data_IF_814919518989
#
_entry.id   IF_814919518989
#
_cell.length_a   1.000
_cell.length_b   1.000
_cell.length_c   1.000
_cell.angle_alpha   90.00
_cell.angle_beta   90.00
_cell.angle_gamma   90.00
#
_symmetry.space_group_name_H-M   'P 1'
#
loop_
_entity.id
_entity.type
_entity.pdbx_description
1 polymer ?
#
# COMPACT_ATOMS: atom_id res chain seq x y z
N UNK A 1 -26.37 -16.60 -6.25
CA UNK A 1 -25.11 -16.79 -5.70
C UNK A 1 -23.98 -15.91 -5.32
N UNK A 2 -24.11 -14.71 -4.51
CA UNK A 2 -23.17 -13.79 -4.82
C UNK A 2 -21.71 -14.32 -4.73
N UNK A 3 -21.02 -14.03 -5.53
CA UNK A 3 -19.35 -14.00 -5.18
C UNK A 3 -18.78 -13.32 -4.20
N UNK A 4 -17.81 -13.77 -3.41
CA UNK A 4 -17.60 -12.90 -2.27
C UNK A 4 -16.18 -12.21 -2.87
N UNK A 5 -16.06 -11.09 -2.68
CA UNK A 5 -15.19 -10.03 -3.13
C UNK A 5 -13.57 -10.35 -2.86
N UNK A 6 -12.93 -10.76 -4.13
CA UNK A 6 -11.27 -11.05 -3.56
C UNK A 6 -10.50 -10.38 -4.58
N UNK A 7 -9.56 -10.32 -3.84
CA UNK A 7 -8.24 -9.06 -4.74
C UNK A 7 -8.21 -10.03 -6.02
N UNK A 8 -7.52 -9.19 -6.92
CA UNK A 8 -7.14 -9.63 -8.16
C UNK A 8 -6.25 -9.83 -8.83
N UNK A 9 -4.99 -9.45 -7.83
CA UNK A 9 -3.90 -10.46 -7.97
C UNK A 9 -3.65 -11.59 -6.98
N UNK A 10 -3.73 -11.57 -5.96
CA UNK A 10 -3.63 -12.65 -4.82
C UNK A 10 -4.21 -13.56 -4.53
N UNK A 11 -5.98 -13.32 -5.32
CA UNK A 11 -7.19 -14.45 -4.63
C UNK A 11 -7.55 -14.20 -3.40
N UNK A 12 -6.98 -13.52 -2.11
CA UNK A 12 -7.52 -13.80 -1.11
C UNK A 12 -9.32 -13.02 -0.37
N UNK A 13 -9.40 -13.51 -0.21
CA UNK A 13 -10.85 -12.82 -0.09
C UNK A 13 -10.89 -11.95 0.77
N UNK A 14 -12.36 -11.01 1.20
CA UNK A 14 -12.37 -9.70 2.52
C UNK A 14 -12.02 -9.84 4.12
N UNK A 15 -11.99 -11.41 3.97
CA UNK A 15 -11.93 -11.76 5.45
C UNK A 15 -10.24 -12.67 6.10
N UNK A 16 -9.48 -12.49 4.26
CA UNK A 16 -8.00 -13.15 4.84
C UNK A 16 -7.13 -11.83 4.28
N UNK A 17 -7.94 -10.87 4.26
CA UNK A 17 -7.24 -9.21 4.33
C UNK A 17 -7.36 -8.15 5.30
N UNK A 18 -6.67 -7.36 6.14
CA UNK A 18 -6.78 -5.92 6.66
C UNK A 18 -7.48 -5.18 5.82
N UNK A 19 -7.79 -4.93 4.60
CA UNK A 19 -8.17 -4.05 3.42
C UNK A 19 -8.30 -4.87 2.23
N UNK A 20 -9.49 -4.37 1.89
CA UNK A 20 -9.66 -4.93 0.20
C UNK A 20 -10.38 -3.66 -0.29
N UNK A 21 -9.73 -2.73 -1.17
CA UNK A 21 -10.43 -1.66 -2.15
C UNK A 21 -10.79 -2.14 -3.39
N UNK A 22 -12.18 -1.68 -3.36
CA UNK A 22 -12.88 -2.07 -4.52
C UNK A 22 -13.01 -0.53 -5.67
N UNK A 23 -12.32 -1.16 -6.90
CA UNK A 23 -12.45 -0.01 -7.83
C UNK A 23 -13.67 -0.41 -9.06
N UNK A 24 -13.70 -0.03 -9.92
CA UNK A 24 -14.30 0.09 -11.04
C UNK A 24 -14.90 -1.50 -11.67
N UNK A 25 -14.18 -2.10 -12.21
CA UNK A 25 -13.78 -3.13 -12.54
C UNK A 25 -12.78 -4.45 -11.64
N UNK A 26 -12.22 -4.39 -10.53
CA UNK A 26 -11.35 -5.33 -9.52
C UNK A 26 -11.21 -4.61 -8.46
N UNK A 27 -10.38 -5.72 -7.30
CA UNK A 27 -10.32 -5.36 -5.99
C UNK A 27 -8.65 -5.14 -5.97
N UNK A 28 -8.34 -4.88 -4.94
CA UNK A 28 -6.92 -4.47 -4.46
C UNK A 28 -6.71 -5.02 -2.78
N UNK A 29 -5.74 -5.71 -2.70
CA UNK A 29 -5.51 -5.46 -0.83
C UNK A 29 -4.23 -5.04 -0.87
N UNK A 30 -4.33 -4.50 0.95
CA UNK A 30 -2.76 -3.75 1.33
C UNK A 30 -2.03 -4.35 1.04
N UNK A 31 -1.66 -5.93 0.87
CA UNK A 31 -0.40 -6.16 0.61
C UNK A 31 0.40 -6.69 -0.95
N UNK A 32 -1.33 -6.41 -1.86
CA UNK A 32 -1.36 -6.17 -3.02
C UNK A 32 -0.60 -4.69 -3.38
N UNK A 33 -1.06 -3.83 -2.88
CA UNK A 33 -0.63 -2.44 -3.15
C UNK A 33 1.02 -2.33 -2.47
N UNK A 34 1.13 -2.89 -1.17
CA UNK A 34 2.62 -2.63 -0.76
C UNK A 34 3.51 -3.42 -1.62
N UNK A 35 3.14 -4.43 -2.08
CA UNK A 35 4.37 -5.21 -3.25
C UNK A 35 4.59 -4.56 -4.88
N UNK A 36 3.03 -3.73 -5.00
CA UNK A 36 3.08 -3.34 -5.95
C UNK A 36 4.14 -2.15 -6.36
N UNK A 37 3.68 -1.40 -5.02
CA UNK A 37 4.42 -0.15 -4.80
C UNK A 37 6.05 -0.01 -4.45
N UNK A 38 6.79 -1.36 -3.86
CA UNK A 38 7.96 -1.40 -4.05
C UNK A 38 8.67 -2.09 -5.03
N UNK A 39 7.79 -2.76 -6.01
CA UNK A 39 8.28 -2.67 -7.71
C UNK A 39 8.40 -1.79 -8.37
N UNK A 40 7.30 -0.90 -8.03
CA UNK A 40 7.71 0.27 -8.99
C UNK A 40 8.62 1.25 -8.45
N UNK A 41 8.93 1.15 -7.30
CA UNK A 41 10.22 1.80 -6.84
C UNK A 41 11.37 1.15 -7.36
N UNK A 42 11.43 0.02 -7.12
CA UNK A 42 13.09 -0.60 -7.47
C UNK A 42 13.37 -0.27 -8.97
N UNK A 43 12.19 -0.25 -10.40
CA UNK A 43 12.01 0.77 -11.27
C UNK A 43 12.43 2.04 -11.54
N UNK A 44 11.82 2.83 -10.44
CA UNK A 44 12.15 4.29 -10.85
C UNK A 44 13.42 4.68 -10.65
N UNK A 45 14.67 4.07 -9.42
CA UNK A 45 15.70 4.06 -8.90
C UNK A 45 16.48 3.85 -10.15
N UNK A 46 15.99 3.67 -11.55
CA UNK A 46 16.79 4.08 -13.14
C UNK A 46 16.99 5.15 -13.14
N UNK A 47 15.56 5.67 -13.55
CA UNK A 47 15.74 7.05 -14.92
C UNK A 47 14.52 8.10 -14.56
N UNK A 48 13.97 8.47 -13.33
CA UNK A 48 12.81 9.23 -13.27
C UNK A 48 12.87 10.07 -11.72
N UNK A 49 13.26 11.90 -12.00
CA UNK A 49 13.48 12.14 -11.08
C UNK A 49 12.45 12.65 -9.95
N UNK A 50 11.10 12.91 -10.97
CA UNK A 50 9.95 13.44 -10.12
C UNK A 50 9.29 11.93 -9.35
N UNK A 51 9.54 10.84 -9.43
CA UNK A 51 8.86 10.22 -8.22
C UNK A 51 9.79 10.25 -7.46
N UNK A 52 11.25 10.33 -7.52
CA UNK A 52 11.81 10.24 -6.31
C UNK A 52 11.44 11.61 -5.23
N UNK A 53 10.59 13.06 -5.84
CA UNK A 53 10.19 13.72 -4.67
C UNK A 53 8.99 13.46 -4.38
N UNK A 54 8.14 12.14 -4.68
CA UNK A 54 6.80 11.96 -4.35
C UNK A 54 7.26 10.79 -2.86
N UNK A 55 8.56 10.20 -3.26
CA UNK A 55 8.96 8.92 -2.42
C UNK A 55 9.46 9.59 -1.25
N UNK A 56 10.23 11.20 -0.97
CA UNK A 56 10.78 11.25 0.07
C UNK A 56 10.07 12.14 0.60
N UNK A 57 8.77 12.77 0.17
CA UNK A 57 7.79 13.24 0.94
C UNK A 57 7.06 12.41 1.64
N UNK A 58 6.21 11.48 0.70
CA UNK A 58 5.89 9.79 1.46
C UNK A 58 6.60 9.34 2.84
N UNK A 59 7.90 8.81 2.69
CA UNK A 59 8.79 8.45 3.82
C UNK A 59 8.96 9.47 5.10
N UNK A 60 8.83 11.00 5.05
CA UNK A 60 9.16 11.84 5.72
C UNK A 60 7.80 11.89 6.36
N UNK A 61 6.57 11.77 6.20
CA UNK A 61 5.21 11.55 6.83
C UNK A 61 4.96 10.32 7.67
N UNK A 62 5.58 9.24 7.00
CA UNK A 62 5.26 7.61 7.48
C UNK A 62 6.44 7.96 8.59
N UNK A 63 8.12 8.70 8.58
CA UNK A 63 8.97 8.73 9.82
C UNK A 63 8.25 9.73 10.92
N UNK A 64 7.00 10.93 10.43
CA UNK A 64 6.90 11.82 11.09
C UNK A 64 5.16 11.06 12.18
N UNK A 65 4.54 10.30 11.61
CA UNK A 65 3.28 9.23 12.01
C UNK A 65 3.97 8.17 12.78
N UNK A 66 4.53 6.97 12.59
CA UNK A 66 5.45 6.05 13.12
C UNK A 66 5.74 6.99 14.42
N UNK A 67 6.71 7.97 14.77
CA UNK A 67 7.17 8.63 15.69
C UNK A 67 6.14 9.42 16.38
N UNK A 68 5.13 9.62 16.05
CA UNK A 68 3.91 10.01 16.60
C UNK A 68 3.24 9.15 17.53
N UNK A 69 2.84 8.12 16.73
CA UNK A 69 2.47 7.09 17.15
C UNK A 69 3.08 5.91 18.73
N UNK A 70 4.14 6.18 18.24
CA UNK A 70 5.05 5.67 19.30
C UNK A 70 5.18 6.76 20.72
N UNK A 71 4.93 7.93 20.26
CA UNK A 71 4.55 9.09 21.50
C UNK A 71 3.53 8.54 22.21
N UNK A 72 2.06 8.01 21.64
CA UNK A 72 1.18 7.71 22.13
C UNK A 72 1.09 6.55 22.52
N UNK A 73 2.15 5.53 22.42
CA UNK A 73 1.85 4.37 23.13
C UNK A 73 3.03 3.81 24.24
N UNK A 74 3.97 5.15 24.31
CA UNK A 74 4.73 4.80 25.73
C UNK A 74 3.97 5.86 26.32
N UNK A 75 2.60 6.19 26.32
CA UNK A 75 1.98 6.85 27.70
C UNK A 75 0.88 6.03 28.25
#
# INVERSE_FOLDING_TARGET
>A
MTQEPQCSFCNKSRLDVGLLIQGEHAYICEDCITLSFDIMLDEVSSENSNIQLTMDMYNTIRRVAKKAVKIFEDK
#
